data_IF_607707867731
#
_entry.id   IF_607707867731
#
_cell.length_a   1.000
_cell.length_b   1.000
_cell.length_c   1.000
_cell.angle_alpha   90.00
_cell.angle_beta   90.00
_cell.angle_gamma   90.00
#
_symmetry.space_group_name_H-M   'P 1'
#
loop_
_entity.id
_entity.type
_entity.pdbx_description
1 polymer ?
#
# COMPACT_ATOMS: atom_id res chain seq x y z
N UNK A 1 -1.24 -25.07 -11.80
CA UNK A 1 -2.43 -24.00 -11.35
C UNK A 1 -2.63 -23.23 -9.85
N UNK A 2 -2.50 -22.40 -10.10
CA UNK A 2 -2.32 -21.22 -8.53
C UNK A 2 -3.78 -21.22 -8.18
N UNK A 3 -4.04 -21.79 -6.77
CA UNK A 3 -5.13 -21.75 -6.27
C UNK A 3 -5.92 -20.73 -6.03
N UNK A 4 -7.44 -20.28 -5.56
CA UNK A 4 -7.79 -19.42 -5.47
C UNK A 4 -7.75 -19.16 -4.01
N UNK A 5 -7.74 -18.27 -3.27
CA UNK A 5 -7.67 -17.72 -1.83
C UNK A 5 -8.58 -18.43 -0.87
N UNK A 6 -9.78 -18.31 -1.75
CA UNK A 6 -10.66 -19.24 -0.83
C UNK A 6 -11.29 -20.55 -0.78
N UNK A 7 -10.07 -21.22 -1.51
CA UNK A 7 -10.25 -22.82 -2.06
C UNK A 7 -9.01 -23.14 -0.99
N UNK A 8 -8.41 -22.11 -0.45
CA UNK A 8 -7.05 -22.58 0.63
C UNK A 8 -7.89 -22.66 2.41
N UNK A 9 -8.71 -21.19 2.23
CA UNK A 9 -9.52 -20.76 3.09
C UNK A 9 -10.91 -20.39 3.25
N UNK A 10 -11.67 -21.56 3.19
CA UNK A 10 -13.19 -21.45 2.94
C UNK A 10 -13.77 -20.30 3.72
N UNK A 11 -13.20 -20.41 4.85
CA UNK A 11 -13.60 -19.32 5.68
C UNK A 11 -13.75 -18.10 5.19
N UNK A 12 -13.21 -17.34 4.23
CA UNK A 12 -13.75 -16.40 3.70
C UNK A 12 -14.56 -16.07 2.88
N UNK A 13 -15.32 -17.26 2.71
CA UNK A 13 -16.57 -16.87 1.99
C UNK A 13 -17.54 -16.81 2.55
N UNK A 14 -17.64 -16.66 4.05
CA UNK A 14 -18.70 -15.43 4.83
C UNK A 14 -18.35 -14.66 5.20
N UNK A 15 -17.45 -13.51 4.48
CA UNK A 15 -16.90 -12.32 5.01
C UNK A 15 -17.28 -11.51 3.16
N UNK A 16 -18.54 -10.98 3.45
CA UNK A 16 -19.04 -10.30 2.54
C UNK A 16 -18.19 -9.36 2.22
N UNK A 17 -17.61 -8.02 3.04
CA UNK A 17 -16.51 -7.53 2.64
C UNK A 17 -15.49 -8.06 1.89
N UNK A 18 -15.00 -9.27 2.24
CA UNK A 18 -14.00 -9.88 1.68
C UNK A 18 -14.47 -10.10 0.33
N UNK A 19 -15.29 -10.52 -0.10
CA UNK A 19 -15.66 -11.50 -0.95
C UNK A 19 -16.25 -10.34 -2.12
N UNK A 20 -16.70 -9.18 -1.94
CA UNK A 20 -16.65 -8.18 -2.62
C UNK A 20 -15.60 -7.65 -2.47
N UNK A 21 -14.38 -7.74 -2.27
CA UNK A 21 -13.00 -6.86 -2.78
C UNK A 21 -11.86 -7.90 -3.23
N UNK A 22 -12.02 -9.24 -2.95
CA UNK A 22 -11.30 -9.94 -2.85
C UNK A 22 -11.89 -11.66 -3.19
N UNK A 23 -12.76 -11.54 -3.73
CA UNK A 23 -13.52 -13.36 -3.71
C UNK A 23 -12.71 -13.88 -4.79
N UNK A 24 -12.27 -13.20 -5.91
CA UNK A 24 -11.38 -14.11 -6.78
C UNK A 24 -10.32 -13.89 -6.70
N UNK A 25 -9.47 -13.41 -5.55
CA UNK A 25 -7.87 -13.32 -5.30
C UNK A 25 -7.33 -15.31 -5.46
N UNK A 26 -6.47 -14.85 -6.47
CA UNK A 26 -5.40 -15.88 -6.45
C UNK A 26 -4.10 -16.02 -5.58
N UNK A 27 -4.09 -17.19 -4.89
CA UNK A 27 -2.90 -17.27 -4.40
C UNK A 27 -1.93 -17.83 -5.32
N UNK A 28 -0.81 -16.59 -5.20
CA UNK A 28 0.65 -16.39 -5.97
C UNK A 28 1.66 -17.41 -5.11
N UNK A 29 1.94 -17.04 -3.86
CA UNK A 29 2.71 -17.67 -3.14
C UNK A 29 2.47 -17.71 -1.77
N UNK A 30 3.17 -18.26 -0.77
CA UNK A 30 2.82 -18.65 0.59
C UNK A 30 4.78 -18.37 0.77
N UNK A 31 5.62 -17.48 1.31
CA UNK A 31 6.82 -17.60 1.97
C UNK A 31 6.51 -17.70 3.24
N UNK A 32 7.71 -18.91 3.61
CA UNK A 32 7.84 -18.75 5.32
C UNK A 32 9.43 -18.31 5.62
N UNK A 33 9.61 -17.55 6.41
CA UNK A 33 11.05 -16.91 6.93
C UNK A 33 10.74 -17.50 8.51
N UNK A 34 11.22 -18.29 8.66
CA UNK A 34 11.45 -19.52 9.90
C UNK A 34 12.32 -18.61 10.97
N UNK A 35 13.46 -17.83 10.53
CA UNK A 35 14.15 -16.92 11.31
C UNK A 35 13.53 -16.01 11.76
N UNK A 36 13.00 -15.47 11.47
CA UNK A 36 12.17 -13.98 11.66
C UNK A 36 10.95 -14.24 12.34
N UNK A 37 10.32 -15.66 12.04
CA UNK A 37 8.61 -15.79 12.04
C UNK A 37 7.88 -15.37 11.67
N UNK A 38 7.87 -15.20 10.10
CA UNK A 38 6.88 -14.48 9.43
C UNK A 38 6.60 -15.11 8.14
N UNK A 39 5.63 -15.20 7.85
CA UNK A 39 4.45 -15.97 6.73
C UNK A 39 3.92 -14.84 6.04
N UNK A 40 4.18 -14.77 4.68
CA UNK A 40 3.91 -13.82 3.67
C UNK A 40 3.16 -14.41 2.51
N UNK A 41 2.25 -13.96 3.04
CA UNK A 41 0.97 -14.71 1.60
C UNK A 41 0.85 -13.72 0.34
N UNK A 42 1.28 -13.97 -0.66
CA UNK A 42 1.35 -12.91 -1.53
C UNK A 42 0.11 -13.19 -2.51
N UNK A 43 -1.14 -12.50 -2.93
CA UNK A 43 -2.28 -13.11 -3.56
C UNK A 43 -2.52 -11.69 -4.40
N UNK A 44 -3.27 -12.34 -5.83
CA UNK A 44 -3.29 -11.17 -6.99
C UNK A 44 -4.88 -11.03 -6.95
N UNK A 45 -5.38 -9.77 -7.45
CA UNK A 45 -6.45 -9.40 -7.64
C UNK A 45 -7.04 -8.63 -8.76
N UNK A 46 -7.88 -8.27 -9.28
CA UNK A 46 -8.11 -7.88 -10.29
C UNK A 46 -7.93 -6.19 -9.79
N UNK A 47 -8.50 -5.53 -8.67
CA UNK A 47 -8.03 -4.30 -8.43
C UNK A 47 -7.70 -3.94 -6.91
N UNK A 48 -6.69 -3.09 -6.41
CA UNK A 48 -6.15 -2.88 -5.03
C UNK A 48 -7.27 -3.01 -3.49
N UNK A 49 -6.96 -3.90 -3.28
CA UNK A 49 -7.20 -4.25 -1.99
C UNK A 49 -7.20 -3.57 -1.08
N UNK A 50 -8.34 -3.07 0.07
CA UNK A 50 -8.32 -1.89 1.31
C UNK A 50 -7.53 -2.54 2.18
N UNK A 51 -6.85 -1.24 2.71
CA UNK A 51 -6.04 -1.95 3.76
C UNK A 51 -6.87 -2.86 4.71
N UNK A 52 -8.46 -2.34 5.30
CA UNK A 52 -9.49 -2.57 6.09
C UNK A 52 -9.68 -4.61 5.80
N UNK A 53 -9.17 -4.61 4.48
CA UNK A 53 -9.94 -6.00 4.22
C UNK A 53 -8.67 -6.97 4.29
N UNK A 54 -7.43 -6.07 3.90
CA UNK A 54 -6.19 -6.68 4.35
C UNK A 54 -6.19 -7.25 5.76
N UNK A 55 -6.40 -6.32 6.71
CA UNK A 55 -6.23 -6.68 8.20
C UNK A 55 -7.47 -7.96 8.82
N UNK A 56 -8.11 -7.93 8.09
CA UNK A 56 -9.36 -9.48 7.76
C UNK A 56 -9.00 -10.41 7.75
N UNK A 57 -7.70 -10.32 7.04
CA UNK A 57 -7.24 -11.37 6.10
C UNK A 57 -6.29 -11.65 7.33
N UNK A 58 -5.44 -10.94 7.67
CA UNK A 58 -4.51 -11.41 8.99
C UNK A 58 -5.21 -12.04 10.03
N UNK A 59 -6.04 -10.93 10.46
CA UNK A 59 -6.62 -11.80 11.91
C UNK A 59 -7.26 -13.20 11.44
N UNK A 60 -7.72 -13.25 10.37
CA UNK A 60 -7.79 -14.66 10.39
C UNK A 60 -7.27 -15.83 10.28
N UNK A 61 -5.80 -15.14 9.38
CA UNK A 61 -5.01 -16.57 9.10
C UNK A 61 -4.26 -16.86 10.35
N UNK A 62 -3.93 -15.70 11.29
CA UNK A 62 -2.99 -15.72 12.26
C UNK A 62 -3.48 -16.78 13.07
N UNK A 63 -4.54 -17.18 13.40
CA UNK A 63 -4.63 -18.52 14.01
C UNK A 63 -4.06 -19.81 14.08
N UNK A 64 -4.13 -19.90 12.24
CA UNK A 64 -4.09 -21.09 11.56
C UNK A 64 -2.29 -21.07 11.57
N UNK A 65 -1.38 -20.30 11.94
CA UNK A 65 0.35 -19.92 12.00
C UNK A 65 0.39 -19.83 13.46
N UNK A 66 0.37 -20.68 14.45
CA UNK A 66 0.63 -19.96 15.54
C UNK A 66 2.40 -20.13 15.67
N UNK A 67 2.36 -19.04 16.24
CA UNK A 67 4.18 -18.42 16.43
C UNK A 67 4.92 -17.65 15.53
N UNK A 68 4.24 -17.38 14.10
CA UNK A 68 4.45 -16.22 13.09
C UNK A 68 3.52 -15.58 13.01
N UNK A 69 4.28 -14.07 12.41
CA UNK A 69 3.40 -13.02 12.32
C UNK A 69 3.34 -13.25 10.77
N UNK A 70 1.56 -12.61 10.52
CA UNK A 70 1.77 -12.77 9.46
C UNK A 70 1.44 -11.14 8.53
N UNK A 71 2.08 -11.89 6.90
CA UNK A 71 2.15 -10.56 6.12
C UNK A 71 1.37 -10.66 4.69
N UNK A 72 0.47 -9.86 4.52
CA UNK A 72 0.00 -9.80 3.33
C UNK A 72 0.37 -9.04 2.20
N UNK A 73 0.15 -9.67 0.80
CA UNK A 73 1.01 -8.78 -0.31
C UNK A 73 -0.05 -9.23 -1.51
N UNK A 74 -1.04 -7.75 -1.21
CA UNK A 74 -2.18 -7.81 -2.86
C UNK A 74 -0.95 -7.57 -4.18
N UNK A 75 -1.26 -8.37 -5.04
CA UNK A 75 -1.00 -8.11 -6.54
C UNK A 75 -2.45 -7.37 -7.23
N UNK A 76 -1.70 -6.71 -8.04
CA UNK A 76 -2.65 -6.26 -9.13
C UNK A 76 -2.56 -5.21 -10.41
N UNK A 77 -3.07 -5.32 -11.65
CA UNK A 77 -2.58 -4.44 -12.32
C UNK A 77 -2.44 -3.07 -11.81
N UNK A 78 -1.49 -2.60 -12.40
CA UNK A 78 -1.09 -0.68 -12.25
C UNK A 78 -2.03 0.25 -13.19
N UNK A 79 -3.00 -0.34 -14.24
CA UNK A 79 -4.10 0.18 -14.77
C UNK A 79 -5.29 0.67 -13.66
N UNK A 80 -5.42 -0.31 -12.75
CA UNK A 80 -6.01 -0.27 -11.55
C UNK A 80 -5.89 0.43 -10.58
N UNK A 81 -4.46 0.72 -9.85
CA UNK A 81 -4.17 1.83 -9.28
C UNK A 81 -4.75 3.01 -8.58
N UNK A 82 -5.06 3.29 -7.64
CA UNK A 82 -6.15 4.46 -7.89
C UNK A 82 -5.62 5.48 -6.66
N UNK A 83 -5.52 6.86 -6.31
CA UNK A 83 -5.09 7.27 -5.29
C UNK A 83 -4.93 6.85 -4.02
N UNK A 84 -6.42 6.28 -3.40
CA UNK A 84 -6.04 6.03 -1.88
C UNK A 84 -5.06 4.63 -2.08
N UNK A 85 -5.12 3.86 -2.85
CA UNK A 85 -4.25 2.69 -2.79
C UNK A 85 -2.51 3.30 -3.24
N UNK A 86 -2.22 3.98 -3.44
CA UNK A 86 -1.28 4.70 -3.51
C UNK A 86 -0.86 5.25 -1.80
N UNK A 87 -1.51 6.15 -1.54
CA UNK A 87 -1.35 6.34 0.05
C UNK A 87 -1.45 5.18 0.82
N UNK A 88 -2.26 3.78 0.65
CA UNK A 88 -2.05 2.66 1.48
C UNK A 88 -0.85 2.37 0.74
N UNK A 89 -0.08 2.07 0.02
CA UNK A 89 0.90 1.04 0.09
C UNK A 89 2.42 2.50 0.12
N UNK A 90 1.60 3.50 0.70
CA UNK A 90 2.64 4.63 1.47
C UNK A 90 2.65 4.22 2.57
N UNK A 91 1.53 4.09 3.64
CA UNK A 91 1.74 3.60 4.92
C UNK A 91 2.35 2.60 5.12
N UNK A 92 2.19 1.73 4.44
CA UNK A 92 3.05 0.50 4.40
C UNK A 92 4.73 0.84 4.54
N UNK A 93 5.08 1.58 3.81
CA UNK A 93 6.41 1.97 4.13
C UNK A 93 6.73 2.79 5.43
N UNK A 94 6.34 3.30 6.19
CA UNK A 94 5.78 3.65 7.30
C UNK A 94 5.87 2.54 8.47
N UNK A 95 4.86 1.74 7.66
CA UNK A 95 4.69 0.08 8.90
C UNK A 95 6.64 -0.55 8.81
N UNK A 96 7.01 -0.25 7.62
CA UNK A 96 8.33 -1.00 7.50
C UNK A 96 9.67 -0.23 8.11
N UNK A 97 9.24 1.08 8.84
CA UNK A 97 9.97 1.51 9.47
C UNK A 97 10.46 3.10 8.70
N UNK A 98 10.06 3.48 8.07
CA UNK A 98 10.60 4.68 6.89
C UNK A 98 9.49 6.06 8.16
N UNK A 99 10.30 6.73 8.77
CA UNK A 99 9.74 7.43 9.76
C UNK A 99 8.91 9.03 8.66
N UNK A 100 8.00 8.44 8.35
CA UNK A 100 6.59 9.43 7.92
C UNK A 100 6.52 10.40 8.71
N UNK A 101 5.62 10.37 9.82
CA UNK A 101 5.35 10.80 11.02
C UNK A 101 4.18 11.59 10.54
N UNK A 102 3.30 10.97 9.75
CA UNK A 102 2.40 12.35 9.80
C UNK A 102 2.51 13.10 8.08
N UNK A 103 3.59 13.09 7.77
CA UNK A 103 3.59 14.11 6.24
C UNK A 103 2.56 13.48 5.44
N UNK A 104 1.81 12.47 5.28
CA UNK A 104 0.78 12.29 4.57
C UNK A 104 -0.50 12.69 5.01
N UNK A 105 -0.60 13.28 6.19
CA UNK A 105 -2.13 13.12 6.66
C UNK A 105 -2.21 14.55 5.50
N UNK A 106 -3.66 14.22 4.89
CA UNK A 106 -3.61 15.15 3.86
C UNK A 106 -3.32 15.33 3.02
N UNK A 107 -2.24 14.56 2.69
CA UNK A 107 -1.59 14.33 1.04
C UNK A 107 -3.02 14.20 -0.25
N UNK A 108 -2.46 14.69 -1.14
CA UNK A 108 -3.60 14.52 -2.14
C UNK A 108 -1.96 14.00 -3.33
N UNK A 109 -2.76 12.44 -4.19
CA UNK A 109 -1.88 11.90 -4.96
C UNK A 109 -2.54 12.31 -6.52
N UNK A 110 -2.20 12.81 -7.84
CA UNK A 110 -2.90 12.68 -8.72
C UNK A 110 -1.69 11.30 -9.77
N UNK A 111 -2.47 10.66 -10.61
CA UNK A 111 -1.75 9.73 -11.03
C UNK A 111 -2.02 9.87 -12.98
N UNK A 112 -0.71 10.04 -13.51
CA UNK A 112 -1.36 10.59 -14.85
C UNK A 112 -0.61 9.51 -15.47
N UNK A 113 -0.66 8.23 -16.41
CA UNK A 113 -0.41 7.31 -17.06
C UNK A 113 1.26 6.57 -15.69
N UNK A 114 2.34 6.86 -16.18
CA UNK A 114 3.19 6.19 -15.29
C UNK A 114 3.92 7.23 -14.32
N UNK A 115 3.61 8.48 -14.19
CA UNK A 115 3.72 9.40 -13.38
C UNK A 115 2.81 9.87 -12.39
N UNK A 116 2.99 9.79 -11.29
CA UNK A 116 2.64 9.60 -9.90
C UNK A 116 3.08 10.78 -9.26
N UNK A 117 2.28 12.06 -9.04
CA UNK A 117 2.74 13.16 -7.81
C UNK A 117 2.08 13.11 -6.53
N UNK A 118 3.00 12.92 -5.50
CA UNK A 118 2.05 13.18 -4.39
C UNK A 118 2.33 14.59 -3.73
N UNK A 119 1.10 15.20 -3.50
CA UNK A 119 1.09 16.80 -3.20
C UNK A 119 0.81 16.35 -1.44
N UNK A 120 1.90 17.49 -0.62
CA UNK A 120 2.14 17.41 0.34
C UNK A 120 2.16 18.50 1.42
N UNK A 121 1.60 19.32 2.22
CA UNK A 121 1.66 19.96 3.51
C UNK A 121 2.93 21.01 3.04
N UNK A 122 3.30 19.69 4.26
CA UNK A 122 5.05 19.97 4.39
C UNK A 122 5.65 18.41 4.23
N UNK A 123 7.14 18.79 4.36
CA UNK A 123 8.37 17.91 4.91
C UNK A 123 8.73 17.16 3.28
N UNK A 124 8.41 18.02 2.81
CA UNK A 124 9.11 17.59 1.39
C UNK A 124 10.45 17.21 1.65
N UNK A 125 11.14 18.09 1.93
CA UNK A 125 12.49 17.95 2.00
C UNK A 125 13.03 16.67 2.97
N UNK A 126 12.38 16.71 4.29
CA UNK A 126 12.92 15.30 4.72
C UNK A 126 12.25 14.28 3.54
N UNK A 127 11.30 14.14 3.42
CA UNK A 127 11.02 12.90 2.40
C UNK A 127 11.64 12.40 1.37
N UNK A 128 12.63 13.86 0.84
CA UNK A 128 12.97 13.43 -0.31
C UNK A 128 14.14 12.82 0.22
N UNK A 129 15.13 13.03 1.40
CA UNK A 129 16.58 12.92 1.95
C UNK A 129 15.60 11.43 2.47
N UNK A 130 15.05 10.83 2.85
CA UNK A 130 14.93 9.52 2.85
C UNK A 130 14.17 8.63 1.62
N UNK A 131 14.20 9.38 0.63
CA UNK A 131 14.16 8.66 -0.45
C UNK A 131 12.93 8.10 -0.70
N UNK A 132 11.63 8.81 -0.21
CA UNK A 132 10.54 8.08 -0.04
C UNK A 132 9.92 8.15 -1.37
N UNK A 133 9.96 9.10 -2.41
CA UNK A 133 9.57 8.67 -3.34
C UNK A 133 10.51 7.08 -4.43
N UNK A 134 11.63 7.42 -4.45
CA UNK A 134 12.26 5.68 -4.79
C UNK A 134 11.65 4.69 -4.03
N UNK A 135 11.43 5.31 -2.80
CA UNK A 135 11.21 3.65 -2.06
C UNK A 135 9.09 3.46 -2.56
N UNK A 136 8.31 4.48 -2.53
CA UNK A 136 7.11 4.38 -2.84
C UNK A 136 7.20 3.30 -4.42
N UNK A 137 8.07 4.06 -5.31
CA UNK A 137 8.45 3.56 -6.83
C UNK A 137 8.33 2.00 -6.64
N UNK A 138 9.67 1.67 -6.11
CA UNK A 138 10.32 0.11 -5.52
C UNK A 138 8.55 -0.46 -5.26
N UNK A 139 8.15 -0.08 -4.12
CA UNK A 139 7.11 -0.47 -3.83
C UNK A 139 5.99 -0.78 -4.37
N UNK A 140 5.49 0.20 -5.56
CA UNK A 140 4.68 -0.12 -6.80
C UNK A 140 4.96 -1.07 -7.71
N UNK A 141 6.68 -0.82 -7.91
CA UNK A 141 6.69 -2.17 -9.22
C UNK A 141 6.61 -3.35 -8.64
N UNK A 142 6.90 -3.75 -7.14
CA UNK A 142 6.48 -4.64 -6.52
C UNK A 142 5.31 -5.49 -6.78
N UNK A 143 4.39 -4.68 -6.24
CA UNK A 143 2.84 -5.26 -6.01
C UNK A 143 1.95 -4.55 -7.89
N UNK A 144 2.60 -4.22 -8.72
CA UNK A 144 1.66 -4.19 -10.31
C UNK A 144 2.84 -4.53 -11.04
N UNK A 145 3.91 -4.48 -10.97
CA UNK A 145 4.93 -5.42 -12.53
C UNK A 145 5.52 -3.68 -12.84
N UNK A 146 4.77 -2.73 -12.78
CA UNK A 146 5.13 -1.60 -13.27
C UNK A 146 5.84 -0.38 -12.58
N UNK A 147 6.88 0.42 -12.63
CA UNK A 147 7.41 0.91 -11.91
C UNK A 147 7.61 2.63 -12.23
N UNK A 148 6.85 3.71 -11.97
CA UNK A 148 6.34 4.50 -12.04
C UNK A 148 7.11 5.87 -11.64
N UNK A 149 7.24 7.14 -12.02
CA UNK A 149 7.91 7.77 -11.53
C UNK A 149 6.91 8.81 -10.68
N UNK A 150 7.82 8.55 -9.52
CA UNK A 150 6.63 10.00 -8.50
C UNK A 150 7.65 10.93 -8.61
N UNK A 151 6.69 11.81 -8.52
CA UNK A 151 7.05 12.88 -7.67
C UNK A 151 6.58 13.57 -6.57
N UNK A 152 7.21 14.22 -5.20
CA UNK A 152 6.93 14.82 -4.34
C UNK A 152 7.08 16.37 -4.37
N UNK A 153 5.54 16.91 -4.10
CA UNK A 153 5.40 17.64 -4.51
C UNK A 153 4.86 18.82 -3.17
N UNK A 154 5.11 19.94 -3.03
CA UNK A 154 3.89 21.21 -1.41
C UNK A 154 3.55 21.75 -2.28
N UNK A 155 2.13 21.25 -1.62
CA UNK A 155 0.54 21.51 -2.09
C UNK A 155 0.32 23.07 -1.66
N UNK A 156 0.78 23.81 -2.49
CA UNK A 156 0.61 25.75 -2.00
C UNK A 156 -0.87 25.69 -2.30
N UNK A 157 -1.41 24.75 -2.61
CA UNK A 157 -3.09 25.50 -2.70
C UNK A 157 -4.12 24.61 -1.37
N UNK A 158 -3.29 23.44 -0.62
CA UNK A 158 -3.79 22.89 0.26
C UNK A 158 -3.40 24.19 1.69
N UNK A 159 -1.83 24.63 1.64
CA UNK A 159 -1.43 25.18 2.69
C UNK A 159 -1.05 27.13 1.94
N UNK A 160 -2.39 27.30 1.38
CA UNK A 160 -1.82 28.67 0.36
C UNK A 160 -1.98 30.01 1.54
N UNK A 161 -3.13 30.06 2.57
CA UNK A 161 -2.65 31.20 3.34
C UNK A 161 -0.98 31.06 4.05
N UNK A 162 -0.59 29.67 4.96
CA UNK A 162 0.49 29.81 5.10
C UNK A 162 1.72 30.11 4.25
N UNK A 163 1.44 29.30 3.41
CA UNK A 163 2.48 29.55 2.00
C UNK A 163 2.80 31.15 1.98
N UNK A 164 1.67 32.17 1.10
CA UNK A 164 1.53 33.13 1.34
C UNK A 164 2.07 33.98 2.29
N UNK A 165 1.53 33.45 3.60
CA UNK A 165 2.02 34.77 4.55
C UNK A 165 3.82 34.63 4.60
N UNK A 166 4.42 33.23 4.56
CA UNK A 166 5.44 33.12 4.55
C UNK A 166 6.24 33.69 3.08
N UNK A 167 5.87 33.77 2.16
CA UNK A 167 6.74 34.28 0.99
C UNK A 167 6.69 35.67 0.95
N UNK A 168 5.58 36.15 2.09
CA UNK A 168 5.45 38.10 2.11
C UNK A 168 6.21 38.36 2.88
N UNK A 169 6.64 37.39 4.34
CA UNK A 169 7.71 37.68 4.63
C UNK A 169 9.18 37.71 4.97
#
# INVERSE_FOLDING_TARGET
MKPMLTQLWPQFTADAAFMDSSGSAIVERVVADRQNKIITVVYRTANPVPAETSGRLIASLEPQFPGFALKVQGLFAYTCLTSRAVLELAEELKDAGLPINGFLSGAQVDISGEHITVRVQNGVLLLTQMEFAVKLEELIAARTGVRPQVALVCDTAISAEAVEEHILK
#
